data_IF_698532907953
#
_entry.id   IF_698532907953
#
_cell.length_a   1.000
_cell.length_b   1.000
_cell.length_c   1.000
_cell.angle_alpha   90.00
_cell.angle_beta   90.00
_cell.angle_gamma   90.00
#
_symmetry.space_group_name_H-M   'P 1'
#
loop_
_entity.id
_entity.type
_entity.pdbx_description
1 polymer ?
#
# COMPACT_ATOMS: atom_id res chain seq x y z
N UNK A 1 27.93 0.35 4.26
CA UNK A 1 28.05 -0.65 5.41
C UNK A 1 28.19 0.71 6.70
N UNK A 2 27.50 1.13 7.56
CA UNK A 2 27.35 1.99 8.32
C UNK A 2 28.30 1.37 9.19
N UNK A 3 29.47 1.06 9.83
CA UNK A 3 30.07 1.03 11.12
C UNK A 3 30.01 1.70 12.58
N UNK A 4 28.11 1.31 12.76
CA UNK A 4 27.83 1.86 14.03
C UNK A 4 28.10 0.57 14.89
N UNK A 5 28.00 1.26 15.85
CA UNK A 5 28.21 -0.22 17.14
C UNK A 5 26.78 -1.23 17.37
N UNK A 6 27.07 -2.27 16.70
CA UNK A 6 25.64 -3.14 16.69
C UNK A 6 24.86 -2.67 18.45
N UNK A 7 23.80 -2.87 18.11
CA UNK A 7 22.92 -2.54 19.71
C UNK A 7 23.07 -3.86 20.56
N UNK A 8 23.12 -3.46 21.59
CA UNK A 8 23.19 -4.58 22.58
C UNK A 8 21.99 -5.60 22.98
N UNK A 9 21.63 -6.80 22.93
CA UNK A 9 21.03 -7.37 22.60
C UNK A 9 19.50 -7.55 23.32
N UNK A 10 19.97 -6.76 24.59
CA UNK A 10 19.06 -6.37 25.52
C UNK A 10 18.35 -5.07 24.91
N UNK A 11 18.91 -4.15 24.07
CA UNK A 11 18.32 -2.82 23.69
C UNK A 11 17.64 -3.32 22.30
N UNK A 12 18.34 -4.10 21.71
CA UNK A 12 17.60 -4.97 20.15
C UNK A 12 16.09 -4.89 20.72
N UNK A 13 16.48 -6.04 21.78
CA UNK A 13 15.24 -6.88 22.13
C UNK A 13 14.09 -6.16 22.20
N UNK A 14 14.38 -4.89 23.24
CA UNK A 14 13.15 -3.83 23.99
C UNK A 14 12.78 -3.15 22.50
N UNK A 15 13.64 -2.58 21.53
CA UNK A 15 12.91 -2.00 20.01
C UNK A 15 12.09 -2.81 19.41
N UNK A 16 12.11 -4.17 19.62
CA UNK A 16 11.50 -5.12 18.89
C UNK A 16 10.58 -5.33 19.24
N UNK A 17 10.40 -5.19 21.16
CA UNK A 17 8.85 -5.28 21.85
C UNK A 17 8.16 -3.86 21.50
N UNK A 18 8.70 -2.98 21.77
CA UNK A 18 8.42 -1.99 21.08
C UNK A 18 7.74 -1.63 19.80
N UNK A 19 8.23 -2.15 18.90
CA UNK A 19 7.00 -2.45 17.92
C UNK A 19 5.88 -3.28 17.96
N UNK A 20 6.68 -4.36 18.07
CA UNK A 20 5.41 -5.44 18.43
C UNK A 20 3.98 -4.72 19.20
N UNK A 21 4.16 -3.95 20.36
CA UNK A 21 3.13 -3.68 20.87
C UNK A 21 2.33 -2.46 19.63
N UNK A 22 3.42 -1.67 18.78
CA UNK A 22 2.72 -0.80 17.78
C UNK A 22 1.44 -1.91 16.73
N UNK A 23 2.21 -2.77 16.68
CA UNK A 23 1.56 -3.88 16.00
C UNK A 23 -0.31 -4.40 16.60
N UNK A 24 0.03 -5.01 17.73
CA UNK A 24 -0.99 -4.83 18.34
C UNK A 24 -1.54 -4.13 18.87
N UNK A 25 -1.80 -2.95 18.98
CA UNK A 25 -2.59 -1.68 18.61
C UNK A 25 -3.26 -1.08 17.57
N UNK A 26 -2.31 -1.33 16.59
CA UNK A 26 -2.87 -0.94 14.65
C UNK A 26 -4.26 -2.39 14.60
N UNK A 27 -3.90 -3.70 14.87
CA UNK A 27 -4.63 -4.41 15.03
C UNK A 27 -5.83 -4.58 15.35
N UNK A 28 -6.03 -4.56 16.76
CA UNK A 28 -6.66 -4.27 17.63
C UNK A 28 -7.69 -2.52 16.91
N UNK A 29 -7.13 -1.53 16.55
CA UNK A 29 -7.54 -0.87 15.78
C UNK A 29 -8.24 -0.67 14.57
N UNK A 30 -7.55 -1.92 13.62
CA UNK A 30 -8.71 -2.38 12.32
C UNK A 30 -9.48 -3.14 12.71
N UNK A 31 -9.68 -3.87 14.16
CA UNK A 31 -10.63 -4.81 14.04
C UNK A 31 -11.92 -4.08 14.47
N UNK A 32 -11.64 -2.66 15.14
CA UNK A 32 -13.16 -2.20 15.82
C UNK A 32 -13.05 -1.24 14.38
N UNK A 33 -12.13 -0.70 13.77
CA UNK A 33 -12.92 -0.01 12.16
C UNK A 33 -13.61 -1.25 11.49
N UNK A 34 -12.92 -2.36 11.47
CA UNK A 34 -13.72 -2.73 10.50
C UNK A 34 -15.23 -3.41 11.13
N UNK A 35 -15.22 -3.78 12.22
CA UNK A 35 -16.97 -3.99 13.16
C UNK A 35 -17.68 -2.44 13.31
N UNK A 36 -17.17 -1.27 12.96
CA UNK A 36 -17.78 -0.86 12.75
C UNK A 36 -18.73 -0.25 11.08
N UNK A 37 -17.63 -0.90 10.03
CA UNK A 37 -18.14 -1.05 8.76
C UNK A 37 -18.89 -2.33 8.44
N UNK A 38 -19.14 -2.84 8.38
CA UNK A 38 -19.79 -4.58 8.14
C UNK A 38 -19.99 -4.76 7.55
N UNK A 39 -20.53 -3.49 6.10
CA UNK A 39 -20.87 -3.91 4.88
C UNK A 39 -19.71 -3.41 4.01
N UNK A 40 -18.99 -3.28 4.39
CA UNK A 40 -17.71 -2.71 3.71
C UNK A 40 -16.23 -3.85 3.76
N UNK A 41 -16.59 -4.34 4.93
CA UNK A 41 -15.55 -5.08 6.21
C UNK A 41 -16.25 -6.86 6.43
N UNK A 42 -16.47 -7.56 5.34
CA UNK A 42 -17.45 -8.87 5.66
C UNK A 42 -16.00 -9.53 6.32
N UNK A 43 -16.47 -10.50 7.62
CA UNK A 43 -15.32 -11.15 8.09
C UNK A 43 -14.39 -12.52 7.57
N UNK A 44 -14.70 -12.65 6.34
CA UNK A 44 -14.31 -13.47 5.47
C UNK A 44 -13.86 -12.08 3.71
N UNK A 45 -12.88 -11.58 3.37
CA UNK A 45 -11.48 -11.77 3.68
C UNK A 45 -11.19 -11.32 4.33
N UNK A 46 -11.62 -10.23 5.30
CA UNK A 46 -11.69 -8.97 6.12
C UNK A 46 -11.25 -9.53 7.35
N UNK A 47 -10.50 -10.52 7.79
CA UNK A 47 -9.51 -11.20 8.74
C UNK A 47 -8.88 -10.58 9.76
N UNK A 48 -8.85 -11.38 11.44
CA UNK A 48 -7.81 -11.06 11.76
C UNK A 48 -6.42 -11.10 11.20
N UNK A 49 -6.04 -12.24 10.60
CA UNK A 49 -4.89 -12.25 10.15
C UNK A 49 -4.52 -11.28 8.67
N UNK A 50 -5.50 -10.56 8.04
CA UNK A 50 -5.11 -9.52 7.30
C UNK A 50 -4.98 -7.78 7.90
N UNK A 51 -5.15 -8.00 9.12
CA UNK A 51 -5.34 -7.12 9.99
C UNK A 51 -4.48 -6.89 10.73
N UNK A 52 -3.62 -7.94 10.96
CA UNK A 52 -2.47 -8.22 12.15
C UNK A 52 -1.42 -8.17 11.00
N UNK A 53 -0.99 -8.25 9.46
CA UNK A 53 -0.27 -8.09 8.61
C UNK A 53 0.13 -6.60 8.22
N UNK A 54 -1.47 -5.89 8.35
CA UNK A 54 -1.47 -4.63 7.80
C UNK A 54 -0.70 -3.93 8.90
N UNK A 55 -0.83 -4.32 10.21
CA UNK A 55 -0.66 -3.32 11.57
C UNK A 55 0.84 -3.49 11.23
N UNK A 56 1.33 -5.01 11.03
CA UNK A 56 3.00 -5.28 10.76
C UNK A 56 3.81 -4.32 9.73
N UNK A 57 3.23 -4.58 8.62
CA UNK A 57 3.88 -3.72 7.56
C UNK A 57 3.77 -2.22 7.95
N UNK A 58 3.35 -1.85 8.57
CA UNK A 58 2.70 -0.03 8.73
C UNK A 58 4.42 0.23 10.23
N UNK A 59 3.66 -0.68 11.21
CA UNK A 59 4.76 -0.51 12.45
C UNK A 59 6.19 -0.93 11.97
N UNK A 60 6.92 -1.68 11.39
CA UNK A 60 7.72 -1.98 10.91
C UNK A 60 8.69 -0.84 9.90
N UNK A 61 7.72 -0.60 9.14
CA UNK A 61 7.90 0.70 8.34
C UNK A 61 8.02 2.08 8.68
N UNK A 62 7.43 2.16 9.59
CA UNK A 62 7.30 3.60 10.80
C UNK A 62 7.75 3.28 11.65
N UNK A 63 8.94 2.41 12.07
CA UNK A 63 8.35 2.81 13.79
C UNK A 63 8.42 3.81 14.85
N UNK A 64 8.93 4.77 14.40
CA UNK A 64 9.52 5.82 15.01
C UNK A 64 7.88 6.50 15.58
N UNK A 65 6.96 5.67 14.35
CA UNK A 65 5.37 6.82 14.72
C UNK A 65 4.99 6.10 16.07
N UNK A 66 3.60 7.30 16.62
CA UNK A 66 2.65 6.69 17.57
C UNK A 66 1.75 5.67 17.15
N UNK A 67 0.96 4.68 17.72
CA UNK A 67 0.22 4.22 17.31
C UNK A 67 -1.38 5.04 16.71
N UNK A 68 -1.50 6.16 17.47
CA UNK A 68 -2.07 7.15 16.28
C UNK A 68 -2.29 7.68 15.64
N UNK A 69 -0.83 8.28 14.76
CA UNK A 69 -0.57 8.36 13.63
C UNK A 69 -0.56 7.37 12.73
N UNK A 70 -0.33 5.65 13.04
CA UNK A 70 -0.22 4.58 12.46
C UNK A 70 -1.69 4.21 12.26
N UNK A 71 -2.75 4.81 13.03
CA UNK A 71 -4.42 4.09 12.90
C UNK A 71 -4.28 5.03 11.49
N UNK A 72 -4.29 6.14 11.15
CA UNK A 72 -4.64 6.63 9.65
C UNK A 72 -4.24 5.92 8.32
N UNK A 73 -2.56 5.85 8.59
CA UNK A 73 -1.96 4.73 7.76
C UNK A 73 -2.98 3.33 7.30
N UNK A 74 -3.10 2.68 8.96
CA UNK A 74 -3.44 1.67 8.67
C UNK A 74 -5.02 1.40 7.72
N UNK A 75 -5.75 2.22 8.35
CA UNK A 75 -7.06 2.73 7.68
C UNK A 75 -6.65 2.60 6.15
N UNK A 76 -5.79 3.85 6.03
CA UNK A 76 -5.26 3.71 4.34
C UNK A 76 -5.15 2.59 3.52
N UNK A 77 -4.33 1.54 4.30
CA UNK A 77 -3.78 0.47 3.37
C UNK A 77 -5.17 -0.28 3.80
N UNK A 78 -6.06 -0.58 4.71
CA UNK A 78 -7.16 -1.17 4.50
C UNK A 78 -8.14 -0.55 3.89
N UNK A 79 -8.29 0.76 3.19
CA UNK A 79 -8.82 1.06 2.22
C UNK A 79 -8.37 0.37 1.04
N UNK A 80 -7.46 0.13 0.67
CA UNK A 80 -6.99 -0.22 -0.26
C UNK A 80 -7.29 -1.53 -0.74
N UNK A 81 -7.06 -2.09 0.16
CA UNK A 81 -7.17 -3.95 0.64
C UNK A 81 -9.35 -4.11 -0.10
N UNK A 82 -10.00 -3.15 0.36
CA UNK A 82 -10.94 -2.84 0.21
C UNK A 82 -11.43 -2.33 -1.22
N UNK A 83 -11.10 -1.57 -1.96
CA UNK A 83 -11.07 -1.14 -3.61
C UNK A 83 -10.74 -2.29 -3.96
N UNK A 84 -9.58 -3.29 -3.73
CA UNK A 84 -8.99 -4.48 -4.31
C UNK A 84 -10.42 -5.10 -4.59
N UNK A 85 -10.22 -5.70 -3.30
CA UNK A 85 -11.16 -6.94 -2.83
C UNK A 85 -12.93 -6.46 -3.87
N UNK A 86 -13.30 -5.00 -3.84
CA UNK A 86 -14.85 -4.57 -4.83
C UNK A 86 -14.52 -4.97 -6.01
N UNK A 87 -13.56 -5.02 -6.95
CA UNK A 87 -12.92 -4.41 -8.12
C UNK A 87 -12.79 -5.93 -8.77
N UNK A 88 -11.87 -6.80 -7.95
CA UNK A 88 -11.20 -8.00 -8.58
C UNK A 88 -12.57 -8.67 -8.29
N UNK A 89 -13.23 -8.85 -7.18
CA UNK A 89 -13.82 -9.84 -6.26
C UNK A 89 -15.17 -9.97 -6.74
N UNK A 90 -16.09 -8.52 -6.62
CA UNK A 90 -17.16 -7.99 -6.51
C UNK A 90 -17.89 -7.46 -8.05
N UNK A 91 -17.25 -7.08 -8.54
CA UNK A 91 -17.28 -6.52 -9.48
C UNK A 91 -17.60 -7.34 -10.75
N UNK A 92 -18.74 -7.30 -11.39
CA UNK A 92 -19.10 -7.66 -12.38
C UNK A 92 -19.19 -7.27 -13.77
N UNK A 93 -19.22 -6.05 -13.66
CA UNK A 93 -19.28 -5.30 -14.92
C UNK A 93 -18.23 -3.96 -15.12
N UNK A 94 -17.49 -3.77 -16.22
CA UNK A 94 -17.35 -2.19 -16.42
C UNK A 94 -17.57 -0.83 -16.00
N UNK A 95 -18.64 -0.73 -16.04
CA UNK A 95 -19.77 -0.05 -15.41
C UNK A 95 -19.64 0.20 -13.27
N UNK A 96 -19.47 -0.79 -13.21
CA UNK A 96 -19.36 -0.82 -11.81
C UNK A 96 -18.16 -0.69 -11.25
N UNK A 97 -16.78 -1.05 -11.91
CA UNK A 97 -15.39 -0.40 -11.37
C UNK A 97 -15.87 0.70 -12.10
N UNK A 98 -16.02 1.51 -13.04
CA UNK A 98 -16.22 3.24 -13.06
C UNK A 98 -16.96 3.93 -11.79
N UNK A 99 -17.83 3.28 -11.21
CA UNK A 99 -18.85 3.62 -9.91
C UNK A 99 -18.22 3.94 -8.85
N UNK A 100 -17.37 2.47 -8.46
CA UNK A 100 -16.02 2.36 -7.19
C UNK A 100 -15.11 3.76 -7.91
N UNK A 101 -15.13 3.80 -8.76
CA UNK A 101 -13.94 4.53 -8.84
C UNK A 101 -13.87 6.38 -8.88
N UNK A 102 -15.63 6.32 -9.64
CA UNK A 102 -16.09 7.89 -9.14
C UNK A 102 -15.99 8.01 -7.90
N UNK A 103 -16.78 6.94 -7.21
CA UNK A 103 -17.02 7.21 -5.82
C UNK A 103 -16.45 7.69 -4.89
N UNK A 104 -14.83 7.16 -5.58
CA UNK A 104 -13.90 7.50 -4.78
C UNK A 104 -13.56 8.80 -4.41
N UNK A 105 -13.25 9.10 -6.13
CA UNK A 105 -12.58 10.90 -6.62
C UNK A 105 -13.75 11.49 -6.29
N UNK A 106 -15.06 11.85 -6.04
CA UNK A 106 -16.24 12.51 -5.90
C UNK A 106 -16.18 12.28 -4.33
N UNK A 107 -15.91 11.59 -3.16
CA UNK A 107 -15.31 11.86 -1.84
C UNK A 107 -14.34 12.64 -1.58
N UNK A 108 -12.99 12.63 -2.36
CA UNK A 108 -12.51 13.16 -2.02
C UNK A 108 -12.04 14.28 -2.64
N UNK A 109 -13.36 14.75 -3.70
CA UNK A 109 -13.66 16.66 -3.83
C UNK A 109 -14.32 16.96 -2.87
N UNK A 110 -14.88 16.46 -2.36
CA UNK A 110 -15.86 16.78 -0.93
C UNK A 110 -17.51 16.25 -1.14
N UNK A 111 -17.76 15.25 -1.83
CA UNK A 111 -19.17 14.90 -2.43
C UNK A 111 -19.55 14.16 -1.08
N UNK A 112 -20.52 13.84 -0.39
CA UNK A 112 -21.29 13.08 0.86
C UNK A 112 -21.61 12.04 -0.45
N UNK A 113 -22.06 10.80 0.10
CA UNK A 113 -22.60 9.19 -0.03
C UNK A 113 -22.83 8.65 0.62
N UNK A 114 -23.76 7.73 0.50
CA UNK A 114 -24.16 6.80 1.58
C UNK A 114 -23.59 5.19 0.53
N UNK A 115 -22.83 5.36 -0.02
CA UNK A 115 -22.02 4.35 -0.54
C UNK A 115 -21.27 3.77 0.94
N UNK A 116 -20.96 2.14 1.31
CA UNK A 116 -20.29 1.90 2.56
C UNK A 116 -18.86 2.84 2.20
N UNK A 117 -17.87 2.48 1.21
CA UNK A 117 -16.75 2.43 0.53
C UNK A 117 -16.47 3.97 0.74
N UNK A 118 -17.63 4.36 -0.40
CA UNK A 118 -17.37 6.21 -0.04
C UNK A 118 -17.62 7.06 1.44
N UNK A 119 -18.71 6.26 2.61
CA UNK A 119 -18.17 6.88 3.79
C UNK A 119 -16.65 6.03 4.53
N UNK A 120 -16.57 5.38 3.68
CA UNK A 120 -15.43 4.43 4.87
C UNK A 120 -13.91 5.27 4.32
N UNK A 121 -13.83 6.14 3.37
CA UNK A 121 -13.00 6.80 2.70
C UNK A 121 -13.13 8.77 3.17
N UNK A 122 -14.60 8.67 3.02
CA UNK A 122 -14.68 10.22 3.90
C UNK A 122 -14.39 10.14 5.20
N UNK A 123 -14.25 9.27 5.96
CA UNK A 123 -14.04 9.47 7.30
C UNK A 123 -12.05 9.65 7.12
N UNK A 124 -11.76 8.54 6.10
CA UNK A 124 -10.49 9.14 6.44
C UNK A 124 -9.66 10.12 5.43
N UNK A 125 -10.65 10.60 4.90
CA UNK A 125 -9.77 12.00 4.15
C UNK A 125 -10.54 13.68 5.05
N UNK A 126 -11.27 12.80 5.94
CA UNK A 126 -11.42 13.57 7.28
C UNK A 126 -10.00 13.92 8.62
N UNK A 127 -9.83 12.64 8.69
CA UNK A 127 -8.59 12.62 9.39
C UNK A 127 -7.39 12.70 8.66
N UNK A 128 -6.93 12.64 7.32
CA UNK A 128 -5.82 13.38 7.09
C UNK A 128 -6.47 14.34 6.89
N UNK A 129 -7.17 15.38 6.59
CA UNK A 129 -7.33 16.24 6.71
C UNK A 129 -7.28 17.74 7.52
N UNK A 130 -7.11 16.88 9.26
CA UNK A 130 -6.75 17.64 10.48
C UNK A 130 -5.31 18.14 10.62
N UNK A 131 -4.50 17.40 9.18
CA UNK A 131 -3.06 18.11 9.45
C UNK A 131 -2.88 19.39 7.89
N UNK A 132 -1.98 20.12 8.91
CA UNK A 132 -2.03 21.56 8.35
C UNK A 132 -2.04 21.61 7.03
N UNK A 133 -1.10 20.76 6.48
CA UNK A 133 -0.95 21.01 5.14
C UNK A 133 -1.93 20.19 3.94
N UNK A 134 -2.55 19.72 4.72
CA UNK A 134 -3.74 19.33 3.68
C UNK A 134 -3.82 20.07 2.51
N UNK A 135 -4.46 21.41 3.00
CA UNK A 135 -5.26 22.21 1.56
C UNK A 135 -4.13 22.37 0.68
N UNK A 136 -2.84 22.27 0.86
CA UNK A 136 -2.29 22.59 0.01
C UNK A 136 -1.56 20.95 -0.82
N UNK A 137 -1.95 20.30 -0.42
CA UNK A 137 -1.62 18.71 -0.40
C UNK A 137 -2.53 17.61 -1.34
N UNK A 138 -3.57 18.24 -1.13
CA UNK A 138 -4.49 17.11 -0.91
C UNK A 138 -4.85 16.56 -2.57
N UNK A 139 -4.66 17.78 -3.35
CA UNK A 139 -4.22 18.00 -4.94
C UNK A 139 -3.48 16.27 -5.77
N UNK A 140 -2.14 16.18 -4.81
CA UNK A 140 -1.49 15.31 -4.89
C UNK A 140 -2.10 13.97 -4.76
N UNK A 141 -2.99 13.82 -3.08
CA UNK A 141 -3.13 12.78 -3.06
C UNK A 141 -4.69 11.95 -3.80
N UNK A 142 -5.30 13.38 -4.65
CA UNK A 142 -6.70 12.64 -5.47
C UNK A 142 -5.78 12.80 -6.83
N UNK A 143 -4.42 12.74 -7.46
CA UNK A 143 -3.75 12.64 -8.52
C UNK A 143 -3.44 11.23 -8.57
N UNK A 144 -2.95 10.68 -7.18
CA UNK A 144 -1.85 9.00 -7.26
C UNK A 144 -3.54 8.60 -7.11
N UNK A 145 -4.77 9.11 -6.22
CA UNK A 145 -5.89 8.29 -6.16
C UNK A 145 -6.41 8.12 -7.52
N UNK A 146 -6.63 8.95 -8.08
CA UNK A 146 -6.70 8.64 -9.95
C UNK A 146 -5.91 7.60 -10.47
N UNK A 147 -5.01 7.66 -10.35
CA UNK A 147 -3.81 6.97 -10.76
C UNK A 147 -4.20 4.92 -10.89
N UNK A 148 -4.42 5.27 -9.42
CA UNK A 148 -4.33 3.59 -8.81
C UNK A 148 -6.00 3.23 -9.40
N UNK A 149 -6.99 4.11 -9.75
CA UNK A 149 -8.04 3.44 -9.67
C UNK A 149 -8.09 2.88 -11.26
N UNK A 150 -7.43 3.80 -11.63
CA UNK A 150 -7.32 3.89 -13.40
C UNK A 150 -6.59 2.55 -13.32
N UNK A 151 -5.31 2.51 -12.73
CA UNK A 151 -4.76 0.89 -13.14
C UNK A 151 -5.41 -0.02 -12.69
N UNK A 152 -6.53 0.21 -11.75
CA UNK A 152 -7.12 -1.15 -11.10
C UNK A 152 -8.22 -1.82 -12.36
N UNK A 153 -8.85 -0.26 -13.08
CA UNK A 153 -9.69 -0.52 -13.81
C UNK A 153 -8.94 -1.19 -15.41
N UNK A 154 -8.01 -1.19 -15.64
CA UNK A 154 -6.97 -1.73 -16.64
C UNK A 154 -6.88 -3.00 -16.33
N UNK A 155 -6.37 -3.59 -15.47
CA UNK A 155 -6.19 -5.03 -14.80
C UNK A 155 -7.42 -5.45 -14.93
N UNK A 156 -8.45 -5.40 -14.49
CA UNK A 156 -10.10 -5.27 -14.26
C UNK A 156 -10.46 -5.83 -16.15
N UNK A 157 -9.89 -5.06 -16.77
CA UNK A 157 -10.16 -5.24 -18.57
C UNK A 157 -9.31 -5.94 -19.14
N UNK A 158 -7.94 -6.27 -18.44
CA UNK A 158 -7.21 -7.31 -18.91
C UNK A 158 -7.75 -8.92 -18.72
N UNK A 159 -8.24 -8.72 -17.34
CA UNK A 159 -8.67 -10.42 -17.43
C UNK A 159 -9.45 -10.77 -18.13
N UNK A 160 -10.29 -9.65 -19.27
CA UNK A 160 -11.45 -9.69 -19.97
C UNK A 160 -11.42 -10.14 -21.00
N UNK A 161 -10.20 -9.38 -22.04
CA UNK A 161 -9.87 -9.26 -22.79
C UNK A 161 -8.65 -9.47 -23.57
N UNK A 162 -7.98 -10.12 -22.99
CA UNK A 162 -6.80 -10.24 -22.89
C UNK A 162 -5.50 -10.20 -22.17
N UNK A 163 -4.59 -11.02 -22.27
CA UNK A 163 -3.41 -10.85 -20.91
C UNK A 163 -2.02 -9.26 -21.70
N UNK A 164 -1.86 -8.52 -21.11
CA UNK A 164 -0.91 -7.92 -21.40
C UNK A 164 0.52 -8.11 -21.07
N UNK A 165 1.27 -7.69 -22.71
CA UNK A 165 2.90 -8.05 -22.27
C UNK A 165 3.39 -7.61 -20.35
N UNK A 166 4.63 -8.62 -20.04
CA UNK A 166 5.06 -7.92 -19.14
C UNK A 166 5.46 -6.68 -18.89
N UNK A 167 6.10 -5.96 -19.52
CA UNK A 167 6.32 -4.50 -19.19
C UNK A 167 5.17 -3.84 -19.53
N UNK A 168 4.01 -3.65 -19.86
CA UNK A 168 2.43 -2.91 -20.09
C UNK A 168 1.89 -3.56 -18.38
N UNK A 169 2.18 -4.75 -18.12
CA UNK A 169 1.67 -4.90 -16.56
C UNK A 169 2.93 -3.96 -15.45
N UNK A 170 3.91 -4.18 -15.58
CA UNK A 170 4.56 -3.71 -14.67
C UNK A 170 4.62 -1.95 -14.65
N UNK A 171 4.46 -1.80 -16.13
CA UNK A 171 4.08 -0.11 -15.74
C UNK A 171 2.74 -0.06 -15.65
N UNK A 172 1.90 -0.67 -15.20
CA UNK A 172 0.29 -0.40 -14.47
C UNK A 172 1.06 -0.54 -12.86
N UNK A 173 1.86 -0.47 -12.59
CA UNK A 173 2.18 -0.71 -10.81
C UNK A 173 1.19 0.12 -10.25
N UNK A 174 0.67 0.95 -10.40
CA UNK A 174 -0.16 1.77 -9.65
C UNK A 174 -1.39 1.35 -8.69
N UNK A 175 -1.58 -0.23 -9.64
CA UNK A 175 -2.04 -1.39 -9.03
C UNK A 175 -2.31 -1.61 -7.54
N UNK A 176 -0.83 -1.62 -7.11
CA UNK A 176 -0.97 -1.47 -6.19
C UNK A 176 -1.32 -1.29 -4.69
N UNK A 177 -1.45 -0.28 -5.15
CA UNK A 177 -2.15 1.30 -4.64
C UNK A 177 -0.93 1.70 -3.23
N UNK A 178 0.30 1.17 -3.29
CA UNK A 178 1.01 1.27 -2.24
C UNK A 178 1.22 3.41 -2.01
N UNK A 179 1.18 3.57 -3.34
CA UNK A 179 2.11 5.25 -3.36
C UNK A 179 0.59 6.38 -2.70
N UNK A 180 -0.80 5.87 -2.86
CA UNK A 180 -1.42 6.51 -2.80
C UNK A 180 -1.66 6.28 -0.97
N UNK A 181 -1.51 5.39 -0.64
CA UNK A 181 -1.81 5.27 0.82
C UNK A 181 0.13 5.83 1.31
N UNK A 182 1.00 5.39 0.87
CA UNK A 182 1.97 6.91 1.69
C UNK A 182 1.38 8.09 1.48
N UNK A 183 1.23 8.60 -0.10
CA UNK A 183 0.51 10.21 0.37
C UNK A 183 -0.11 10.64 1.19
N UNK A 184 -0.96 9.39 1.72
CA UNK A 184 -2.01 9.56 2.81
C UNK A 184 -1.55 9.94 3.91
N UNK A 185 -0.30 8.86 4.33
CA UNK A 185 0.68 8.73 5.41
C UNK A 185 1.58 10.35 5.65
N UNK A 186 2.34 10.52 4.19
CA UNK A 186 3.27 11.60 4.36
C UNK A 186 2.14 13.19 4.65
N UNK A 187 1.11 13.27 4.41
CA UNK A 187 0.20 14.10 4.43
C UNK A 187 -0.41 13.98 6.30
N UNK A 188 -0.97 12.74 6.72
CA UNK A 188 -1.21 13.41 7.79
C UNK A 188 -0.08 13.10 8.97
N UNK A 189 1.16 12.90 8.61
CA UNK A 189 2.13 13.25 9.76
C UNK A 189 2.31 14.12 9.66
N UNK A 190 2.28 14.66 8.92
CA UNK A 190 3.52 16.05 8.47
C UNK A 190 4.64 15.77 8.02
N UNK A 191 5.26 15.04 7.49
CA UNK A 191 6.41 14.40 6.46
C UNK A 191 7.07 15.34 5.61
N UNK A 192 6.25 15.73 5.39
CA UNK A 192 6.00 17.09 4.16
C UNK A 192 5.31 18.17 4.68
N UNK A 193 6.01 19.27 4.18
CA UNK A 193 5.66 20.62 4.62
C UNK A 193 5.25 21.77 2.98
N UNK A 194 5.61 20.98 1.63
CA UNK A 194 5.11 21.80 0.98
C UNK A 194 5.02 20.88 -0.42
N UNK A 195 4.92 21.23 -1.53
CA UNK A 195 4.23 20.05 -2.79
C UNK A 195 5.47 19.49 -3.36
N UNK A 196 6.75 20.22 -3.10
CA UNK A 196 7.88 19.65 -4.51
C UNK A 196 8.31 18.54 -3.39
N UNK A 197 8.52 18.54 -2.25
CA UNK A 197 9.02 17.67 -1.74
C UNK A 197 8.01 16.26 -1.24
N UNK A 198 6.81 16.40 -1.82
CA UNK A 198 5.66 15.78 -1.35
C UNK A 198 5.63 15.09 -2.93
N UNK A 199 6.05 15.81 -4.18
CA UNK A 199 6.21 15.24 -5.77
C UNK A 199 7.15 14.31 -5.64
N UNK A 200 8.66 14.71 -5.10
CA UNK A 200 10.04 13.40 -4.98
C UNK A 200 9.64 12.32 -4.20
N UNK A 201 8.48 12.59 -3.18
CA UNK A 201 8.54 11.45 -2.56
C UNK A 201 7.66 10.75 -3.27
N UNK A 202 6.67 11.23 -3.53
CA UNK A 202 6.12 10.02 -5.04
C UNK A 202 6.98 9.54 -5.88
N UNK A 203 7.69 10.52 -6.71
CA UNK A 203 8.25 9.39 -7.31
C UNK A 203 9.17 8.74 -7.15
N UNK A 204 9.93 8.77 -5.87
CA UNK A 204 10.58 7.27 -5.33
C UNK A 204 9.72 6.26 -4.66
N UNK A 205 8.54 6.77 -4.32
CA UNK A 205 7.79 5.92 -3.75
C UNK A 205 6.72 5.40 -4.95
N UNK A 206 6.98 5.62 -6.31
CA UNK A 206 6.75 4.76 -7.32
C UNK A 206 7.26 3.98 -8.12
N UNK A 207 8.73 3.70 -7.75
CA UNK A 207 9.63 3.34 -7.57
C UNK A 207 9.44 1.77 -6.87
N UNK A 208 9.43 2.29 -5.78
CA UNK A 208 9.23 1.60 -4.83
C UNK A 208 8.34 0.46 -5.04
N UNK A 209 7.10 1.13 -5.52
CA UNK A 209 5.73 0.38 -5.79
C UNK A 209 5.65 -0.70 -6.76
N UNK A 210 6.69 -0.10 -7.65
CA UNK A 210 7.17 -1.19 -8.48
C UNK A 210 7.92 -2.84 -8.27
N UNK A 211 8.78 -2.12 -7.34
CA UNK A 211 9.43 -3.48 -6.58
C UNK A 211 7.89 -4.37 -5.94
N UNK A 212 7.79 -3.46 -4.99
CA UNK A 212 6.92 -4.35 -4.00
C UNK A 212 5.78 -4.86 -5.16
N UNK A 213 5.33 -4.64 -5.99
CA UNK A 213 4.07 -5.41 -6.96
C UNK A 213 4.96 -6.75 -7.40
N UNK A 214 6.15 -6.50 -7.91
CA UNK A 214 7.19 -7.96 -8.55
C UNK A 214 7.42 -8.71 -7.20
N UNK A 215 7.23 -8.03 -6.13
CA UNK A 215 7.17 -9.26 -4.50
C UNK A 215 6.52 -9.57 -4.06
N UNK A 216 4.86 -8.77 -4.57
CA UNK A 216 3.27 -9.50 -4.39
C UNK A 216 3.42 -10.43 -5.73
N UNK A 217 3.62 -10.80 -6.72
CA UNK A 217 3.79 -11.58 -7.83
C UNK A 217 4.88 -12.62 -7.04
N UNK A 218 5.56 -12.72 -6.75
CA UNK A 218 6.25 -13.88 -6.63
C UNK A 218 5.88 -14.51 -5.32
N UNK A 219 5.20 -13.70 -4.31
CA UNK A 219 4.52 -14.66 -3.24
C UNK A 219 3.43 -15.12 -3.45
N UNK A 220 2.65 -14.67 -4.03
CA UNK A 220 1.05 -15.06 -4.69
C UNK A 220 0.96 -15.67 -5.78
N UNK A 221 2.19 -16.20 -6.72
CA UNK A 221 2.01 -16.78 -7.80
C UNK A 221 1.20 -18.51 -7.79
N UNK A 222 1.01 -18.60 -6.76
CA UNK A 222 -0.05 -19.82 -6.75
C UNK A 222 -1.07 -20.05 -6.81
N UNK A 223 -1.09 -18.79 -5.99
CA UNK A 223 -2.95 -18.83 -5.61
C UNK A 223 -3.41 -17.77 -6.68
N UNK A 224 -2.57 -16.93 -7.51
CA UNK A 224 -3.22 -16.47 -8.56
C UNK A 224 -3.09 -17.34 -10.11
N UNK A 225 -2.55 -18.55 -9.76
CA UNK A 225 -2.57 -19.47 -11.09
C UNK A 225 -3.70 -20.40 -10.94
N UNK A 226 -4.24 -20.36 -9.86
CA UNK A 226 -5.22 -21.80 -9.22
C UNK A 226 -6.51 -20.44 -9.63
N UNK A 227 -6.47 -19.06 -9.31
CA UNK A 227 -7.69 -18.11 -9.39
C UNK A 227 -7.61 -17.77 -11.01
N UNK A 228 -6.89 -18.09 -11.74
CA UNK A 228 -6.82 -17.29 -13.18
C UNK A 228 -6.38 -15.99 -12.94
N UNK A 229 -5.90 -15.04 -11.99
CA UNK A 229 -5.28 -13.98 -11.95
C UNK A 229 -4.36 -13.29 -12.74
N UNK A 230 -3.96 -12.27 -13.05
CA UNK A 230 -2.88 -11.66 -13.12
C UNK A 230 -1.75 -11.67 -12.59
N UNK A 231 -0.42 -12.10 -12.96
CA UNK A 231 0.86 -12.51 -12.28
C UNK A 231 2.12 -11.86 -13.13
N UNK A 232 3.37 -11.33 -13.10
CA UNK A 232 3.98 -11.27 -13.75
C UNK A 232 4.34 -12.62 -14.04
N UNK A 233 4.87 -13.86 -13.37
CA UNK A 233 4.94 -15.06 -13.62
C UNK A 233 4.49 -15.96 -14.93
N UNK A 234 3.48 -15.64 -14.83
CA UNK A 234 2.04 -15.74 -16.17
C UNK A 234 2.41 -15.17 -17.03
N UNK A 235 2.90 -14.25 -17.32
CA UNK A 235 3.38 -13.50 -18.59
C UNK A 235 4.87 -13.64 -19.28
N UNK A 236 5.56 -15.17 -18.86
CA UNK A 236 6.77 -15.26 -19.56
C UNK A 236 6.73 -16.51 -19.54
N UNK A 237 7.89 -16.42 -20.53
CA UNK A 237 8.30 -18.04 -20.29
C UNK A 237 9.40 -18.50 -19.55
N UNK A 238 10.18 -17.73 -18.90
CA UNK A 238 11.22 -17.98 -18.40
C UNK A 238 10.93 -17.07 -16.86
N UNK A 239 10.47 -18.07 -15.58
CA UNK A 239 10.46 -17.33 -14.27
C UNK A 239 11.41 -15.91 -13.85
N UNK A 240 12.64 -16.61 -14.09
CA UNK A 240 13.82 -15.83 -13.70
C UNK A 240 13.94 -14.67 -14.69
N UNK A 241 13.10 -14.34 -15.51
CA UNK A 241 12.86 -12.92 -16.27
C UNK A 241 12.24 -12.05 -14.69
N UNK A 242 11.41 -12.52 -13.98
CA UNK A 242 10.79 -11.92 -13.14
C UNK A 242 11.84 -12.02 -11.88
N UNK A 243 12.24 -12.26 -11.74
CA UNK A 243 13.47 -12.17 -10.84
C UNK A 243 14.87 -11.36 -11.04
N UNK A 244 14.82 -11.32 -11.98
CA UNK A 244 15.82 -10.44 -12.56
C UNK A 244 15.50 -9.01 -12.17
N UNK A 245 14.09 -8.44 -13.04
CA UNK A 245 13.72 -7.67 -12.72
C UNK A 245 13.20 -7.33 -11.47
N UNK A 246 13.44 -7.84 -10.97
CA UNK A 246 13.18 -7.43 -9.31
C UNK A 246 13.93 -6.98 -8.28
N UNK A 247 14.98 -7.62 -8.79
CA UNK A 247 16.33 -7.43 -8.20
C UNK A 247 17.35 -6.41 -9.01
N UNK A 248 16.89 -6.10 -10.33
CA UNK A 248 17.26 -4.49 -10.87
C UNK A 248 16.50 -3.42 -10.60
N UNK A 249 15.06 -3.73 -9.85
CA UNK A 249 14.39 -2.84 -9.64
C UNK A 249 14.53 -2.69 -8.21
N UNK A 250 14.82 -3.38 -7.20
CA UNK A 250 15.68 -2.76 -6.33
C UNK A 250 16.68 -2.33 -5.87
N UNK A 251 18.01 -2.72 -6.83
CA UNK A 251 19.33 -1.72 -6.73
C UNK A 251 18.84 -0.25 -7.48
N UNK A 252 18.12 -0.14 -8.12
CA UNK A 252 17.43 1.36 -8.41
C UNK A 252 16.67 1.86 -7.38
N UNK A 253 16.23 1.31 -6.61
CA UNK A 253 15.66 1.79 -5.27
C UNK A 253 16.69 1.87 -4.32
N UNK A 254 17.23 1.40 -3.42
CA UNK A 254 18.72 1.74 -3.38
C UNK A 254 19.31 2.97 -3.65
N UNK A 255 19.44 3.41 -5.26
CA UNK A 255 20.24 4.66 -5.62
C UNK A 255 19.05 5.45 -5.21
N UNK A 256 18.00 5.61 -4.98
CA UNK A 256 17.11 6.47 -5.19
C UNK A 256 17.31 6.84 -3.38
N UNK A 257 17.07 5.80 -2.73
CA UNK A 257 16.63 5.95 -1.65
C UNK A 257 18.12 6.29 -0.74
N UNK A 258 18.78 6.25 -0.91
CA UNK A 258 20.15 6.87 -0.76
C UNK A 258 20.45 8.30 -1.14
N UNK A 259 19.76 8.44 -2.48
CA UNK A 259 19.83 10.37 -2.59
C UNK A 259 18.89 10.81 -1.69
N UNK A 260 17.53 10.06 -1.48
CA UNK A 260 16.61 10.24 -0.70
C UNK A 260 17.38 10.93 0.75
N UNK A 261 17.96 10.07 1.18
CA UNK A 261 17.67 9.94 2.43
C UNK A 261 19.20 11.31 3.19
N UNK A 262 19.56 11.70 1.84
CA UNK A 262 20.30 13.06 1.93
C UNK A 262 19.04 14.36 2.07
N UNK A 263 18.12 14.24 1.86
CA UNK A 263 17.39 15.32 1.90
C UNK A 263 15.90 15.33 2.85
N UNK A 264 15.60 13.84 3.04
CA UNK A 264 14.38 13.29 3.96
C UNK A 264 14.55 12.10 4.35
N UNK A 265 15.82 12.08 5.40
CA UNK A 265 16.42 10.65 6.16
C UNK A 265 15.10 9.43 6.47
N UNK A 266 14.22 10.59 7.05
CA UNK A 266 13.30 9.78 7.31
C UNK A 266 12.43 8.99 6.63
N UNK A 267 11.78 9.74 5.64
CA UNK A 267 10.95 9.18 4.40
C UNK A 267 11.77 8.06 3.97
N UNK A 268 13.17 8.32 3.41
CA UNK A 268 14.13 7.32 2.66
C UNK A 268 13.73 6.26 3.71
N UNK A 269 14.55 6.28 4.94
CA UNK A 269 14.42 5.33 5.72
C UNK A 269 12.81 4.34 6.10
N UNK A 270 11.37 5.36 5.91
CA UNK A 270 10.03 4.83 5.70
C UNK A 270 10.21 3.35 4.30
N UNK A 271 10.68 3.98 3.13
CA UNK A 271 10.20 3.43 2.17
C UNK A 271 11.33 2.14 2.05
N UNK A 272 12.69 2.53 2.55
CA UNK A 272 13.39 0.88 3.08
C UNK A 272 13.18 -0.08 3.66
N UNK A 273 12.47 0.53 4.63
CA UNK A 273 11.65 -0.54 5.54
C UNK A 273 10.51 -0.90 4.97
N UNK A 274 9.72 -0.26 4.25
CA UNK A 274 8.72 -0.70 3.48
C UNK A 274 8.82 -1.90 2.57
N UNK A 275 9.88 -1.87 1.87
CA UNK A 275 10.96 -2.61 0.58
C UNK A 275 10.82 -3.49 1.59
N UNK A 276 11.80 -3.42 2.79
CA UNK A 276 12.69 -4.67 3.44
C UNK A 276 11.66 -5.38 4.10
N UNK A 277 10.44 -5.29 4.42
CA UNK A 277 9.72 -5.90 5.79
C UNK A 277 8.91 -5.97 4.58
N UNK A 278 8.06 -5.69 3.45
CA UNK A 278 7.44 -6.74 2.20
C UNK A 278 8.08 -7.77 1.79
N UNK A 279 9.38 -7.09 1.62
CA UNK A 279 10.38 -8.79 0.75
C UNK A 279 10.46 -9.91 1.94
N UNK A 280 10.54 -9.21 2.83
CA UNK A 280 10.60 -10.32 3.92
C UNK A 280 9.09 -11.29 4.19
N UNK A 281 8.46 -10.58 4.69
CA UNK A 281 6.99 -11.11 4.70
C UNK A 281 6.16 -12.05 3.83
N UNK A 282 6.39 -11.29 2.30
CA UNK A 282 5.64 -12.30 1.25
C UNK A 282 6.45 -13.20 0.82
N UNK A 283 8.05 -13.33 1.64
CA UNK A 283 8.87 -14.95 1.17
C UNK A 283 8.56 -15.74 2.06
N UNK A 284 7.18 -15.99 2.89
CA UNK A 284 6.79 -16.56 4.35
C UNK A 284 5.51 -16.62 4.44
N UNK A 285 4.50 -15.39 3.88
CA UNK A 285 2.87 -15.45 3.75
C UNK A 285 2.70 -14.09 3.14
N UNK A 286 1.38 -14.48 2.31
CA UNK A 286 0.97 -13.10 1.82
C UNK A 286 -0.02 -12.08 2.75
N UNK A 287 -0.73 -11.34 2.64
CA UNK A 287 -1.41 -10.26 3.41
C UNK A 287 -3.01 -11.03 3.74
N UNK A 288 -3.12 -11.72 2.63
CA UNK A 288 -4.56 -12.54 2.93
C UNK A 288 -4.30 -13.40 3.89
N UNK A 289 -3.39 -14.00 4.53
CA UNK A 289 -3.02 -15.42 4.48
C UNK A 289 -2.70 -16.30 3.73
N UNK A 290 -2.13 -17.67 3.58
CA UNK A 290 -1.90 -18.96 2.97
C UNK A 290 -3.26 -19.67 3.23
N UNK A 291 -4.06 -19.47 2.20
CA UNK A 291 -4.77 -20.72 1.98
C UNK A 291 -4.52 -21.98 1.86
#
# INVERSE_FOLDING_TARGET
MTGGPTPDPITAAAEQGRICALVAHGQRGLRRVAAAHPDLFPADPFDATLFGSIASAMAFSAPWHTAAELAVTNRAVLWGFAVDWLVDQRATSRAEVDRIARTCLDVLDGASTTDPLGRFLAELRDDVATAPGYAALRGRWRTTMERTLDAMAREWTWRRTGRPTLAEYLANADNLAATVVNVAHWIHTGSVADAAALDRLIEVGDEVQRALRLVNDLGTYRRDAESGDLNALLLVDDPAEVERRFAEQVDHCRVLLAKLADETPREADFLSRQLGFTTGFYRHTDFWGVR
#
